data_IF_031512207571
#
_entry.id   IF_031512207571
#
_cell.length_a   1.000
_cell.length_b   1.000
_cell.length_c   1.000
_cell.angle_alpha   90.00
_cell.angle_beta   90.00
_cell.angle_gamma   90.00
#
_symmetry.space_group_name_H-M   'P 1'
#
loop_
_entity.id
_entity.type
_entity.pdbx_description
1 polymer ?
#
# COMPACT_ATOMS: atom_id res chain seq x y z
N UNK A 1 19.80 -39.20 -15.87
CA UNK A 1 20.84 -38.68 -15.00
C UNK A 1 21.27 -37.31 -14.91
N UNK A 2 21.00 -36.37 -14.06
CA UNK A 2 21.33 -34.68 -14.05
C UNK A 2 21.65 -33.71 -15.16
N UNK A 3 21.65 -32.38 -15.25
CA UNK A 3 21.12 -31.71 -14.25
C UNK A 3 20.90 -30.22 -14.96
N UNK A 4 20.24 -29.49 -14.83
CA UNK A 4 20.25 -28.22 -15.47
C UNK A 4 20.94 -27.45 -14.65
N UNK A 5 21.88 -26.57 -15.33
CA UNK A 5 22.47 -25.84 -14.88
C UNK A 5 22.12 -24.30 -14.28
N UNK A 6 22.27 -24.36 -13.00
CA UNK A 6 21.63 -23.04 -12.06
C UNK A 6 22.10 -22.06 -12.52
N UNK A 7 21.62 -20.75 -12.76
CA UNK A 7 21.87 -20.12 -12.92
C UNK A 7 22.31 -19.09 -11.62
N UNK A 8 23.57 -17.73 -11.65
CA UNK A 8 23.46 -17.73 -10.30
C UNK A 8 22.70 -16.73 -9.66
N UNK A 9 22.70 -16.85 -8.26
CA UNK A 9 21.91 -16.26 -7.61
C UNK A 9 23.47 -15.66 -6.51
N UNK A 10 23.58 -14.36 -6.55
CA UNK A 10 24.48 -14.35 -5.36
C UNK A 10 23.64 -13.22 -4.42
N UNK A 11 23.84 -13.85 -3.20
CA UNK A 11 22.99 -13.72 -1.65
C UNK A 11 23.49 -11.78 -1.65
N UNK A 12 22.84 -11.30 -0.65
CA UNK A 12 22.53 -11.68 0.94
C UNK A 12 21.32 -11.44 1.76
N UNK A 13 21.27 -12.05 2.74
CA UNK A 13 20.86 -11.75 4.13
C UNK A 13 20.53 -10.39 4.71
N UNK A 14 19.34 -9.13 4.77
CA UNK A 14 19.33 -8.21 5.32
C UNK A 14 18.42 -8.59 6.92
N UNK A 15 19.26 -8.80 7.62
CA UNK A 15 18.83 -8.41 8.53
C UNK A 15 17.62 -7.62 9.65
N UNK A 16 16.47 -8.62 10.34
CA UNK A 16 15.68 -7.97 10.65
C UNK A 16 16.39 -6.44 11.91
N UNK A 17 16.42 -5.56 11.10
CA UNK A 17 16.63 -4.08 11.98
C UNK A 17 16.26 -3.10 11.04
N UNK A 18 15.97 -2.58 9.69
CA UNK A 18 15.42 -1.67 9.15
C UNK A 18 13.66 -1.47 8.20
N UNK A 19 13.34 -2.49 9.31
CA UNK A 19 11.65 -2.65 8.93
C UNK A 19 10.73 -1.32 9.11
N UNK A 20 11.79 -0.55 10.16
CA UNK A 20 10.65 0.95 10.40
C UNK A 20 10.42 1.56 9.45
N UNK A 21 10.83 1.53 8.33
CA UNK A 21 10.56 2.74 7.29
C UNK A 21 10.34 2.48 5.71
N UNK A 22 10.74 1.01 5.58
CA UNK A 22 10.17 0.29 4.41
C UNK A 22 8.72 0.05 4.32
N UNK A 23 8.21 -0.09 5.32
CA UNK A 23 6.61 -0.10 5.62
C UNK A 23 6.22 -1.72 4.92
N UNK A 24 5.12 -1.60 4.39
CA UNK A 24 4.88 -2.88 3.64
C UNK A 24 5.27 -3.33 2.58
N UNK A 25 5.96 -2.65 1.89
CA UNK A 25 7.12 -2.83 0.38
C UNK A 25 8.02 -3.40 0.75
N UNK A 26 8.46 -3.92 2.40
CA UNK A 26 9.66 -4.41 2.72
C UNK A 26 9.26 -5.61 2.42
N UNK A 27 8.36 -5.89 3.09
CA UNK A 27 8.08 -8.17 2.86
C UNK A 27 6.96 -7.98 1.81
N UNK A 28 6.63 -6.90 1.16
CA UNK A 28 5.86 -6.84 0.01
C UNK A 28 5.89 -6.74 -1.70
N UNK A 29 6.11 -7.72 -2.62
CA UNK A 29 6.19 -7.16 -3.63
C UNK A 29 4.97 -7.56 -4.58
N UNK A 30 4.88 -6.64 -5.80
CA UNK A 30 3.74 -6.45 -6.69
C UNK A 30 2.98 -6.11 -5.63
N UNK A 31 2.65 -4.92 -5.62
CA UNK A 31 1.52 -4.04 -5.31
C UNK A 31 0.52 -3.33 -6.01
N UNK A 32 -1.14 -3.36 -6.44
CA UNK A 32 -1.82 -2.81 -6.55
C UNK A 32 -3.12 -2.06 -6.33
N UNK A 33 -3.78 -0.87 -6.56
CA UNK A 33 -5.04 -0.99 -6.52
C UNK A 33 -6.06 -1.99 -6.60
N UNK A 34 -7.30 -2.55 -6.11
CA UNK A 34 -7.90 -2.90 -6.97
C UNK A 34 -8.81 -2.46 -7.89
N UNK A 35 -9.00 -2.81 -9.56
CA UNK A 35 -9.11 -1.86 -10.46
C UNK A 35 -11.08 -1.81 -10.39
N UNK A 36 -11.76 -2.34 -9.72
CA UNK A 36 -12.91 -2.08 -9.47
C UNK A 36 -13.25 -0.70 -8.28
N UNK A 37 -12.66 -0.01 -8.37
CA UNK A 37 -12.63 1.48 -7.62
C UNK A 37 -12.83 1.18 -5.99
N UNK A 38 -12.47 -0.22 -5.56
CA UNK A 38 -12.41 -0.60 -4.45
C UNK A 38 -11.39 0.16 -3.83
N UNK A 39 -11.33 1.07 -2.11
CA UNK A 39 -10.53 1.42 -1.47
C UNK A 39 -9.46 0.46 -0.84
N UNK A 40 -9.02 -0.45 -1.69
CA UNK A 40 -8.30 -2.15 -1.63
C UNK A 40 -7.25 -2.20 -1.71
N UNK A 41 -5.97 -2.11 -1.29
CA UNK A 41 -4.80 -2.40 -1.46
C UNK A 41 -4.72 -3.56 -1.68
N UNK A 42 -3.98 -4.31 -2.78
CA UNK A 42 -3.86 -5.55 -2.74
C UNK A 42 -2.01 -5.70 -2.94
N UNK A 43 -1.59 -6.99 -1.98
CA UNK A 43 0.15 -7.17 -2.60
C UNK A 43 0.27 -8.41 -2.09
N UNK A 44 1.16 -8.88 -2.83
CA UNK A 44 1.85 -10.07 -2.28
C UNK A 44 3.16 -10.06 -1.02
N UNK A 45 2.64 -10.56 -0.22
CA UNK A 45 3.71 -9.96 1.14
C UNK A 45 4.27 -11.62 1.24
N UNK A 46 5.82 -11.59 1.53
CA UNK A 46 6.64 -12.80 1.89
C UNK A 46 6.22 -13.23 3.60
N UNK A 47 5.45 -14.29 3.90
CA UNK A 47 5.05 -14.60 5.45
C UNK A 47 6.27 -15.41 5.73
N UNK A 48 6.50 -15.71 6.79
CA UNK A 48 6.98 -16.29 7.66
C UNK A 48 8.02 -17.74 6.87
N UNK A 49 6.85 -18.22 6.91
CA UNK A 49 7.15 -19.78 6.08
C UNK A 49 7.95 -19.97 4.72
N UNK A 50 7.92 -18.04 4.54
CA UNK A 50 8.95 -17.85 3.06
C UNK A 50 8.14 -17.99 1.58
N UNK A 51 7.09 -18.05 2.06
CA UNK A 51 5.87 -17.89 0.75
C UNK A 51 5.32 -17.13 0.58
N UNK A 52 4.82 -16.10 -0.53
CA UNK A 52 3.82 -14.75 -0.82
C UNK A 52 2.49 -15.70 -1.25
N UNK A 53 1.95 -14.66 -0.17
CA UNK A 53 0.47 -14.23 0.21
C UNK A 53 0.21 -13.08 -0.48
N UNK A 54 -0.98 -13.63 -1.00
CA UNK A 54 -2.13 -12.46 -1.73
C UNK A 54 -2.82 -11.52 -0.43
N UNK A 55 -2.21 -10.62 0.01
CA UNK A 55 -2.57 -9.72 1.63
C UNK A 55 -3.72 -8.54 0.96
N UNK A 56 -4.72 -8.23 1.58
CA UNK A 56 -5.97 -7.49 0.93
C UNK A 56 -5.79 -6.61 2.25
N UNK A 57 -5.58 -4.78 2.10
CA UNK A 57 -5.90 -4.44 3.28
C UNK A 57 -7.05 -3.13 2.60
N UNK A 58 -7.98 -3.41 3.12
CA UNK A 58 -9.16 -1.89 3.08
C UNK A 58 -8.54 -0.36 3.80
N UNK A 59 -8.11 0.50 2.57
CA UNK A 59 -7.68 1.63 2.75
C UNK A 59 -8.32 2.64 3.18
N UNK A 60 -9.78 2.14 3.17
CA UNK A 60 -10.59 2.87 4.82
C UNK A 60 -9.99 2.55 5.93
N UNK A 61 -9.85 1.86 5.98
CA UNK A 61 -9.43 1.35 7.45
C UNK A 61 -8.28 2.13 7.86
N UNK A 62 -7.77 2.82 7.08
CA UNK A 62 -5.90 3.07 7.28
C UNK A 62 -6.41 5.09 7.21
N UNK A 63 -6.95 5.56 5.98
CA UNK A 63 -7.01 6.80 5.04
C UNK A 63 -8.45 7.90 5.60
N UNK A 64 -7.83 8.86 6.18
CA UNK A 64 -8.60 9.69 5.83
C UNK A 64 -8.39 10.92 5.23
N UNK A 65 -9.83 11.73 4.74
CA UNK A 65 -9.18 12.72 3.68
C UNK A 65 -9.67 13.87 5.18
N UNK A 66 -8.80 14.76 5.05
CA UNK A 66 -8.69 15.75 6.16
C UNK A 66 -8.71 17.52 5.10
N UNK A 67 -10.19 17.87 5.39
CA UNK A 67 -10.27 19.54 4.15
C UNK A 67 -9.45 18.78 2.81
N UNK A 68 -9.54 17.69 2.48
CA UNK A 68 -8.81 17.59 0.68
C UNK A 68 -7.34 17.34 0.60
N UNK A 69 -6.77 16.90 1.55
CA UNK A 69 -5.17 16.01 2.25
C UNK A 69 -5.82 14.77 2.87
N UNK A 70 -5.05 13.61 2.05
CA UNK A 70 -5.13 12.05 2.41
C UNK A 70 -4.14 12.16 3.75
N UNK A 71 -4.25 11.89 4.97
CA UNK A 71 -3.71 11.21 5.82
C UNK A 71 -4.24 9.83 6.93
N UNK A 72 -3.11 9.11 6.95
CA UNK A 72 -3.20 8.20 7.89
C UNK A 72 -4.40 8.06 9.41
N UNK A 73 -4.92 7.68 8.95
CA UNK A 73 -6.25 7.51 10.35
C UNK A 73 -6.53 6.23 9.92
N UNK A 74 -6.79 5.49 11.80
CA UNK A 74 -7.94 4.54 12.14
C UNK A 74 -9.19 4.98 11.78
N UNK A 75 -10.13 3.92 10.79
CA UNK A 75 -11.60 4.08 10.04
C UNK A 75 -11.58 5.45 9.84
N UNK A 76 -10.78 5.82 8.57
CA UNK A 76 -10.51 6.90 8.20
C UNK A 76 -11.62 7.37 6.84
N UNK A 77 -11.66 5.65 6.68
CA UNK A 77 -13.12 6.15 5.37
C UNK A 77 -12.99 6.95 4.51
N UNK A 78 -11.15 7.17 3.79
CA UNK A 78 -11.47 8.57 2.96
C UNK A 78 -12.60 8.14 1.39
N UNK A 79 -12.62 7.05 0.68
CA UNK A 79 -13.67 6.49 0.07
C UNK A 79 -14.96 7.58 -0.01
N UNK A 80 -15.24 7.94 0.86
CA UNK A 80 -16.50 8.74 1.11
C UNK A 80 -16.57 10.26 0.75
N UNK A 81 -15.08 10.89 0.89
CA UNK A 81 -15.00 12.09 0.68
C UNK A 81 -14.11 12.30 -0.69
N UNK A 82 -12.91 11.38 -1.25
CA UNK A 82 -12.29 11.18 -2.23
C UNK A 82 -12.53 10.05 -3.49
N UNK A 83 -12.75 10.62 -4.57
CA UNK A 83 -12.92 9.74 -5.77
C UNK A 83 -11.79 8.54 -5.93
N UNK A 84 -12.10 7.61 -5.40
CA UNK A 84 -11.42 5.90 -5.58
C UNK A 84 -10.97 5.46 -6.61
N UNK A 85 -11.54 6.47 -8.19
CA UNK A 85 -11.35 5.86 -9.22
C UNK A 85 -10.75 6.97 -10.13
N UNK A 86 -10.12 7.94 -9.31
CA UNK A 86 -9.27 8.84 -10.08
C UNK A 86 -7.82 8.35 -9.10
N UNK A 87 -8.11 7.49 -8.08
CA UNK A 87 -6.68 6.74 -7.47
C UNK A 87 -5.58 6.37 -8.24
N UNK A 88 -4.29 6.60 -8.10
CA UNK A 88 -3.54 5.80 -8.88
C UNK A 88 -2.34 5.74 -8.01
N UNK A 89 -1.83 4.93 -7.66
CA UNK A 89 -0.82 4.18 -7.38
C UNK A 89 0.77 4.03 -7.40
N UNK A 90 1.36 4.82 -7.34
CA UNK A 90 3.20 5.40 -7.86
C UNK A 90 3.80 4.72 -6.74
N UNK A 91 4.19 3.81 -7.08
CA UNK A 91 5.25 3.09 -5.74
C UNK A 91 4.07 3.09 -4.57
N UNK A 92 5.10 3.42 -3.74
CA UNK A 92 4.36 3.39 -2.28
C UNK A 92 3.26 4.22 -2.14
N UNK A 93 3.43 5.32 -3.06
CA UNK A 93 2.54 6.08 -2.78
C UNK A 93 1.27 6.29 -3.78
N UNK A 94 0.23 6.93 -2.88
CA UNK A 94 -0.76 6.87 -3.26
C UNK A 94 -1.24 8.49 -3.35
N UNK A 95 -2.47 8.94 -5.38
CA UNK A 95 -2.20 9.87 -5.47
C UNK A 95 -3.82 9.63 -5.85
N UNK A 96 -4.96 10.58 -5.48
CA UNK A 96 -6.11 10.37 -5.49
C UNK A 96 -6.66 12.21 -5.23
N UNK A 97 -8.08 12.49 -6.21
CA UNK A 97 -8.56 13.28 -6.20
C UNK A 97 -9.84 13.55 -4.42
N UNK A 98 -9.07 14.57 -3.94
CA UNK A 98 -10.25 14.25 -2.71
C UNK A 98 -11.29 15.67 -2.37
N UNK A 99 -11.90 15.70 -1.90
CA UNK A 99 -13.19 16.85 -1.85
C UNK A 99 -12.63 17.77 -0.88
N UNK A 100 -12.33 18.84 -1.25
CA UNK A 100 -12.23 19.64 0.39
C UNK A 100 -12.94 20.87 0.58
N UNK A 101 -13.05 21.31 1.87
CA UNK A 101 -14.48 22.11 2.05
C UNK A 101 -14.30 23.22 1.00
N UNK A 102 -15.93 23.90 0.62
CA UNK A 102 -16.70 24.42 -0.14
C UNK A 102 -16.50 23.28 -1.46
N UNK A 103 -16.63 22.12 -1.69
CA UNK A 103 -16.87 21.23 -2.67
C UNK A 103 -15.78 21.13 -4.10
N UNK A 104 -14.59 21.42 -3.29
CA UNK A 104 -13.57 21.54 -4.57
C UNK A 104 -13.08 19.90 -4.71
N UNK A 105 -12.62 20.21 -5.53
CA UNK A 105 -11.63 19.02 -5.87
C UNK A 105 -10.19 18.77 -6.00
N UNK A 106 -9.89 18.34 -4.87
CA UNK A 106 -7.90 18.82 -5.04
C UNK A 106 -7.18 17.50 -5.19
N UNK A 107 -6.64 17.31 -5.98
CA UNK A 107 -5.19 16.08 -5.75
C UNK A 107 -4.47 16.11 -4.89
N UNK A 108 -4.57 15.25 -3.89
CA UNK A 108 -3.64 14.63 -3.08
C UNK A 108 -2.86 13.18 -2.85
N UNK A 109 -1.53 13.36 -2.50
CA UNK A 109 -0.83 12.45 -2.70
C UNK A 109 -0.42 11.31 -1.11
N UNK A 110 -0.11 10.52 -0.86
CA UNK A 110 -0.03 10.22 0.63
C UNK A 110 1.28 9.36 0.51
N UNK A 111 1.75 8.92 1.42
CA UNK A 111 2.82 7.42 1.36
C UNK A 111 2.70 6.25 2.08
N UNK A 112 1.88 5.39 1.79
CA UNK A 112 1.12 4.49 2.30
C UNK A 112 2.01 3.61 3.37
N UNK A 113 3.53 3.70 3.18
CA UNK A 113 4.80 3.11 4.05
C UNK A 113 4.80 3.59 5.18
N UNK A 114 4.33 4.59 5.48
CA UNK A 114 4.15 5.62 6.65
C UNK A 114 2.67 4.74 7.37
N UNK A 115 1.70 4.39 6.72
CA UNK A 115 0.44 4.55 7.44
C UNK A 115 0.01 2.98 7.63
N UNK A 116 0.45 2.22 6.37
CA UNK A 116 -0.05 0.62 6.29
C UNK A 116 0.02 -0.33 7.35
N UNK A 117 1.05 0.04 7.71
CA UNK A 117 2.18 -1.04 9.02
C UNK A 117 1.60 -0.91 10.66
N UNK A 118 0.74 0.52 10.53
CA UNK A 118 0.23 0.55 11.71
C UNK A 118 -1.52 0.37 12.17
N UNK A 119 -1.63 -0.17 10.80
CA UNK A 119 -3.57 -0.08 10.61
C UNK A 119 -3.72 -1.70 10.26
N UNK A 120 -2.59 -2.57 10.00
CA UNK A 120 -2.59 -3.55 9.32
C UNK A 120 -2.89 -4.59 11.03
N UNK A 121 -4.13 -4.32 11.04
CA UNK A 121 -4.47 -5.59 12.47
C UNK A 121 -4.75 -7.00 12.28
#
# INVERSE_FOLDING_TARGET
>A
MAASPAAPQPAPEAPATLHRRAGFAASCREYWLNSKHTATLQARCRQLDGKDRLSTLFLNDCLQNNDGRLWGNRQGKYSVTCDTRTCVLHGTRIECKCRKGGGVWVATSTDLSEFVAGCAS
#
